data_IF_984266560680
#
_entry.id   IF_984266560680
#
_cell.length_a   1.000
_cell.length_b   1.000
_cell.length_c   1.000
_cell.angle_alpha   90.00
_cell.angle_beta   90.00
_cell.angle_gamma   90.00
#
_symmetry.space_group_name_H-M   'P 1'
#
loop_
_entity.id
_entity.type
_entity.pdbx_description
1 polymer ?
#
# COMPACT_ATOMS: atom_id res chain seq x y z
N UNK A 1 36.28 -9.53 -29.03
CA UNK A 1 35.09 -8.76 -28.74
C UNK A 1 35.90 -8.23 -27.58
N UNK A 2 35.94 -6.85 -27.45
CA UNK A 2 37.06 -6.19 -26.87
C UNK A 2 36.65 -6.21 -25.27
N UNK A 3 37.87 -6.91 -24.21
CA UNK A 3 37.64 -6.81 -22.21
C UNK A 3 37.48 -5.16 -21.95
N UNK A 4 37.51 -4.40 -22.71
CA UNK A 4 37.24 -2.96 -22.46
C UNK A 4 35.75 -2.36 -22.49
N UNK A 5 34.82 -3.06 -23.30
CA UNK A 5 33.61 -2.76 -23.75
C UNK A 5 32.57 -3.46 -22.76
N UNK A 6 33.26 -4.55 -22.52
CA UNK A 6 32.20 -5.28 -21.75
C UNK A 6 32.91 -5.24 -19.74
N UNK A 7 33.97 -4.02 -19.70
CA UNK A 7 34.01 -3.62 -18.54
C UNK A 7 33.12 -1.94 -18.19
N UNK A 8 33.11 -1.53 -19.26
CA UNK A 8 31.99 -0.42 -19.53
C UNK A 8 30.84 -0.38 -19.25
N UNK A 9 30.55 -1.62 -19.90
CA UNK A 9 28.92 -2.07 -19.72
C UNK A 9 28.63 -2.47 -18.73
N UNK A 10 29.28 -3.15 -17.58
CA UNK A 10 29.35 -3.52 -16.28
C UNK A 10 29.44 -2.41 -15.18
N UNK A 11 30.13 -1.56 -15.45
CA UNK A 11 30.10 0.01 -14.52
C UNK A 11 28.93 0.56 -14.92
N UNK A 12 28.74 0.95 -15.95
CA UNK A 12 27.40 1.39 -16.43
C UNK A 12 26.14 1.05 -15.34
N UNK A 13 26.09 -0.09 -15.97
CA UNK A 13 25.09 -0.76 -15.00
C UNK A 13 25.36 -1.21 -13.58
N UNK A 14 26.20 -1.03 -12.78
CA UNK A 14 26.44 -1.11 -11.45
C UNK A 14 25.90 0.92 -11.05
N UNK A 15 26.04 1.50 -12.11
CA UNK A 15 26.51 3.10 -11.75
C UNK A 15 24.37 3.58 -11.94
N UNK A 16 23.95 2.45 -12.83
CA UNK A 16 22.55 3.04 -13.01
C UNK A 16 21.54 2.44 -11.78
N UNK A 17 22.22 1.12 -10.95
CA UNK A 17 21.69 0.22 -10.15
C UNK A 17 21.46 1.00 -8.82
N UNK A 18 23.04 1.90 -8.88
CA UNK A 18 23.03 2.72 -7.31
C UNK A 18 22.56 3.92 -7.51
N UNK A 19 22.25 4.35 -8.88
CA UNK A 19 21.10 5.77 -8.86
C UNK A 19 20.11 5.60 -8.82
N UNK A 20 19.51 4.21 -9.39
CA UNK A 20 17.74 4.01 -9.30
C UNK A 20 17.31 4.01 -7.80
N UNK A 21 18.09 3.35 -6.98
CA UNK A 21 17.63 3.63 -5.66
C UNK A 21 17.37 5.04 -4.80
N UNK A 22 17.59 6.26 -5.64
CA UNK A 22 17.32 7.49 -5.40
C UNK A 22 15.81 7.92 -5.70
N UNK A 23 15.80 7.48 -6.82
CA UNK A 23 14.07 7.93 -7.95
C UNK A 23 13.28 7.14 -7.74
N UNK A 24 13.58 5.77 -7.12
CA UNK A 24 12.04 4.89 -7.07
C UNK A 24 11.18 5.14 -5.23
N UNK A 25 11.13 5.96 -4.86
CA UNK A 25 11.20 6.53 -3.74
C UNK A 25 9.58 6.91 -3.74
N UNK A 26 8.95 7.36 -5.18
CA UNK A 26 7.55 8.40 -4.89
C UNK A 26 6.72 7.47 -5.85
N UNK A 27 5.72 7.15 -5.19
CA UNK A 27 4.75 7.11 -5.95
C UNK A 27 4.46 5.07 -6.23
N UNK A 28 4.30 4.14 -5.30
CA UNK A 28 4.03 3.32 -5.18
C UNK A 28 3.68 2.78 -3.52
N UNK A 29 2.45 3.05 -3.12
CA UNK A 29 2.06 2.64 -1.77
C UNK A 29 1.53 1.30 -2.15
N UNK A 30 2.75 0.09 -2.96
CA UNK A 30 2.24 -1.45 -1.97
C UNK A 30 2.48 -0.67 -0.68
N UNK A 31 1.78 -1.43 -0.16
CA UNK A 31 1.84 -1.73 1.76
C UNK A 31 2.48 -3.22 1.49
N UNK A 32 3.76 -2.59 1.34
CA UNK A 32 5.02 -3.33 1.57
C UNK A 32 4.59 -3.14 3.44
N UNK A 33 3.71 -4.30 3.89
CA UNK A 33 3.71 -4.54 5.43
C UNK A 33 5.12 -4.61 5.69
N UNK A 34 6.17 -3.93 5.85
CA UNK A 34 7.60 -4.66 6.26
C UNK A 34 6.69 -4.83 7.73
N UNK A 35 7.21 -6.01 8.26
CA UNK A 35 7.21 -6.24 9.35
C UNK A 35 8.39 -6.72 9.80
N UNK A 36 8.16 -4.87 9.90
CA UNK A 36 9.64 -4.59 10.99
C UNK A 36 10.04 -5.23 12.46
N UNK A 37 9.79 -5.91 12.92
CA UNK A 37 9.84 -6.90 14.19
C UNK A 37 11.27 -6.89 14.56
N UNK A 38 11.79 -5.51 14.77
CA UNK A 38 13.03 -5.66 15.28
C UNK A 38 13.12 -5.22 16.65
N UNK A 39 12.54 -6.67 17.05
CA UNK A 39 12.67 -6.74 18.60
C UNK A 39 13.78 -6.80 19.19
N UNK A 40 14.07 -5.80 20.03
CA UNK A 40 14.93 -5.73 20.86
C UNK A 40 14.50 -6.94 22.41
N UNK A 41 15.62 -7.60 21.78
CA UNK A 41 14.83 -8.73 23.00
C UNK A 41 15.87 -8.22 24.10
N UNK A 42 15.10 -7.34 24.90
CA UNK A 42 15.82 -7.33 26.56
C UNK A 42 15.90 -7.93 27.41
N UNK A 43 16.70 -8.70 27.87
CA UNK A 43 16.41 -9.96 29.09
C UNK A 43 16.29 -9.54 30.63
N UNK A 44 15.63 -7.70 30.99
CA UNK A 44 15.47 -7.73 31.97
C UNK A 44 14.58 -6.56 31.81
N UNK A 45 13.72 -6.14 32.98
CA UNK A 45 12.78 -4.49 33.35
C UNK A 45 11.48 -4.48 32.33
N UNK A 46 11.31 -3.71 32.18
CA UNK A 46 9.96 -2.97 31.61
C UNK A 46 9.42 -3.16 30.26
N UNK A 47 10.92 -3.26 29.64
CA UNK A 47 11.47 -3.62 28.30
C UNK A 47 11.12 -5.60 27.58
N UNK A 48 10.98 -5.92 29.01
CA UNK A 48 10.97 -7.21 28.73
C UNK A 48 9.24 -7.73 28.63
N UNK A 49 8.83 -6.81 29.94
CA UNK A 49 7.43 -7.06 29.81
C UNK A 49 6.59 -6.85 28.58
N UNK A 50 6.98 -5.35 28.11
CA UNK A 50 6.83 -4.61 26.76
C UNK A 50 6.77 -5.98 25.51
N UNK A 51 8.59 -6.57 25.60
CA UNK A 51 8.80 -7.48 24.70
C UNK A 51 7.78 -8.82 24.74
N UNK A 52 7.60 -9.46 25.90
CA UNK A 52 6.72 -10.80 26.06
C UNK A 52 5.01 -9.82 25.88
N UNK A 53 4.50 -8.84 25.61
CA UNK A 53 3.16 -8.68 25.64
C UNK A 53 3.26 -8.64 24.05
N UNK A 54 3.95 -7.79 23.35
CA UNK A 54 4.36 -7.96 22.01
C UNK A 54 4.73 -9.17 21.04
N UNK A 55 5.30 -10.05 21.44
CA UNK A 55 5.88 -11.20 21.13
C UNK A 55 4.36 -12.33 21.32
N UNK A 56 3.38 -12.31 20.12
CA UNK A 56 2.71 -13.22 19.66
C UNK A 56 3.61 -14.69 19.31
N UNK A 57 3.82 -15.66 20.49
CA UNK A 57 4.12 -16.96 19.39
C UNK A 57 3.26 -17.60 18.40
N UNK A 58 4.10 -17.34 17.28
CA UNK A 58 3.68 -18.16 16.19
C UNK A 58 2.94 -19.70 16.49
N UNK A 59 1.56 -19.27 15.80
CA UNK A 59 0.70 -20.80 16.30
C UNK A 59 1.81 -21.61 15.89
N UNK A 60 1.39 -22.81 16.96
CA UNK A 60 2.12 -24.19 16.65
C UNK A 60 0.79 -24.76 15.30
N UNK A 61 1.99 -23.99 14.10
CA UNK A 61 0.91 -24.71 12.71
C UNK A 61 1.31 -26.32 12.68
N UNK A 62 0.17 -26.77 12.78
CA UNK A 62 -0.38 -28.47 12.08
C UNK A 62 -0.15 -28.15 10.53
N UNK A 63 1.07 -28.72 10.47
CA UNK A 63 1.37 -28.82 8.35
C UNK A 63 0.98 -29.85 7.98
N UNK A 64 -0.14 -30.63 8.27
CA UNK A 64 -0.90 -31.26 7.67
C UNK A 64 -2.00 -30.98 6.85
N UNK A 65 -2.59 -29.60 7.17
CA UNK A 65 -2.74 -29.21 6.11
C UNK A 65 -2.12 -28.73 4.77
N UNK A 66 -2.25 -29.46 3.74
CA UNK A 66 -2.25 -29.56 2.34
C UNK A 66 -3.30 -28.65 1.95
N UNK A 67 -3.57 -27.09 2.55
CA UNK A 67 -4.21 -25.67 1.83
C UNK A 67 -4.35 -26.05 0.40
N UNK A 68 -4.36 -26.89 -0.45
CA UNK A 68 -3.87 -27.03 -2.07
C UNK A 68 -4.34 -24.87 -2.19
N UNK A 69 -3.73 -24.52 -3.44
CA UNK A 69 -3.64 -23.16 -3.81
C UNK A 69 -5.33 -23.28 -4.29
N UNK A 70 -6.33 -22.45 -4.22
CA UNK A 70 -7.65 -22.57 -4.31
C UNK A 70 -8.06 -20.83 -5.04
N UNK A 71 -8.63 -21.23 -5.88
CA UNK A 71 -8.76 -20.21 -6.36
C UNK A 71 -9.88 -18.98 -5.57
N UNK A 72 -10.13 -18.28 -5.20
CA UNK A 72 -10.72 -17.27 -3.98
C UNK A 72 -12.58 -17.46 -4.05
N UNK A 73 -12.82 -17.14 -5.58
CA UNK A 73 -14.63 -17.35 -6.06
C UNK A 73 -14.95 -19.48 -5.75
N UNK A 74 -13.69 -20.26 -5.48
CA UNK A 74 -14.59 -21.35 -5.42
C UNK A 74 -15.79 -21.92 -4.28
N UNK A 75 -15.32 -21.23 -3.15
CA UNK A 75 -16.34 -21.69 -1.80
C UNK A 75 -17.76 -20.99 -2.53
N UNK A 76 -17.64 -20.06 -3.40
CA UNK A 76 -18.84 -19.32 -3.73
C UNK A 76 -19.92 -19.80 -4.94
N UNK A 77 -19.40 -20.55 -5.84
CA UNK A 77 -19.77 -21.14 -7.01
C UNK A 77 -20.91 -22.24 -6.97
N UNK A 78 -21.43 -22.31 -6.13
CA UNK A 78 -22.35 -23.33 -5.87
C UNK A 78 -23.90 -22.79 -5.12
N UNK A 79 -23.02 -21.47 -4.94
CA UNK A 79 -24.53 -20.47 -4.49
C UNK A 79 -24.50 -18.95 -5.58
N UNK A 80 -24.54 -18.90 -6.74
CA UNK A 80 -24.45 -18.42 -7.72
C UNK A 80 -25.87 -18.19 -8.72
N UNK A 81 -26.03 -17.00 -8.45
CA UNK A 81 -27.63 -16.55 -8.87
C UNK A 81 -28.88 -16.52 -8.11
N UNK A 82 -28.43 -16.85 -6.11
CA UNK A 82 -28.94 -16.86 -5.61
C UNK A 82 -29.07 -15.45 -4.52
N UNK A 83 -30.43 -15.25 -4.12
CA UNK A 83 -30.49 -14.00 -3.58
C UNK A 83 -30.16 -13.95 -2.32
N UNK A 84 -29.40 -12.63 -1.74
CA UNK A 84 -28.67 -12.44 -0.59
C UNK A 84 -29.92 -12.69 0.74
N UNK A 85 -30.59 -13.26 0.95
CA UNK A 85 -31.77 -13.00 1.95
C UNK A 85 -31.04 -12.07 3.41
N UNK A 86 -29.93 -12.43 3.86
CA UNK A 86 -29.70 -12.02 5.02
C UNK A 86 -28.18 -11.44 4.96
N UNK A 87 -27.55 -10.90 6.16
CA UNK A 87 -26.18 -10.34 6.53
C UNK A 87 -25.87 -10.70 7.63
N UNK A 88 -24.91 -11.44 8.13
CA UNK A 88 -24.64 -11.73 9.57
C UNK A 88 -23.55 -10.85 9.97
N UNK A 89 -22.89 -10.21 10.71
CA UNK A 89 -21.53 -9.85 11.21
C UNK A 89 -20.88 -9.72 12.31
N UNK A 90 -20.27 -11.16 12.28
CA UNK A 90 -19.76 -11.35 13.80
C UNK A 90 -18.36 -11.26 14.08
N UNK A 91 -17.57 -10.14 14.98
CA UNK A 91 -16.14 -10.27 15.35
C UNK A 91 -15.83 -11.29 16.22
N UNK A 92 -14.87 -12.24 15.83
CA UNK A 92 -13.72 -13.05 16.41
C UNK A 92 -12.60 -12.28 17.23
N UNK A 93 -12.99 -12.82 18.96
CA UNK A 93 -11.41 -12.13 19.82
C UNK A 93 -10.43 -12.48 18.78
N UNK A 94 -9.67 -11.25 19.41
CA UNK A 94 -8.45 -11.15 19.12
C UNK A 94 -7.65 -11.87 19.48
N UNK A 95 -7.69 -12.77 21.01
CA UNK A 95 -7.17 -13.85 21.35
C UNK A 95 -7.53 -15.08 20.66
N UNK A 96 -8.19 -15.27 19.95
CA UNK A 96 -8.88 -16.93 19.39
C UNK A 96 -8.39 -16.78 17.54
N UNK A 97 -7.46 -18.01 17.63
CA UNK A 97 -7.35 -18.88 16.52
C UNK A 97 -8.90 -18.50 16.21
N UNK A 98 -8.28 -18.58 14.70
CA UNK A 98 -9.71 -18.60 13.57
C UNK A 98 -10.49 -19.56 13.50
N UNK A 99 -9.55 -21.11 13.81
CA UNK A 99 -9.79 -22.57 13.63
C UNK A 99 -9.87 -22.70 15.06
N UNK A 100 -9.47 -22.61 16.04
CA UNK A 100 -9.44 -23.45 16.81
C UNK A 100 -10.63 -22.71 18.44
N UNK A 101 -10.94 -23.61 18.64
CA UNK A 101 -12.32 -23.06 19.81
C UNK A 101 -11.62 -23.18 21.18
N UNK A 102 -10.21 -23.31 21.26
CA UNK A 102 -10.21 -23.63 22.58
C UNK A 102 -8.71 -22.53 23.08
N UNK A 103 -8.77 -21.80 23.05
CA UNK A 103 -7.59 -20.39 24.03
C UNK A 103 -7.36 -20.26 24.96
N UNK A 104 -6.59 -20.63 26.04
CA UNK A 104 -6.42 -20.07 27.55
C UNK A 104 -5.66 -18.88 27.38
N UNK A 105 -5.87 -18.24 27.21
CA UNK A 105 -5.50 -16.35 27.44
C UNK A 105 -5.01 -16.39 28.89
N UNK A 106 -3.96 -15.54 28.82
CA UNK A 106 -3.37 -15.13 30.00
C UNK A 106 -4.27 -13.91 30.82
N UNK A 107 -4.66 -13.47 31.64
CA UNK A 107 -5.41 -12.35 32.17
C UNK A 107 -5.16 -11.03 32.37
N UNK A 108 -3.38 -11.05 32.46
CA UNK A 108 -2.88 -9.89 32.29
C UNK A 108 -2.72 -9.00 31.17
N UNK A 109 -3.18 -9.92 29.52
CA UNK A 109 -3.16 -9.96 28.42
C UNK A 109 -4.36 -9.13 28.04
N UNK A 110 -5.32 -10.02 28.61
CA UNK A 110 -6.96 -9.53 28.09
C UNK A 110 -7.26 -8.29 29.07
N UNK A 111 -7.29 -7.86 30.37
CA UNK A 111 -7.08 -6.47 31.19
C UNK A 111 -6.09 -5.42 30.03
N UNK A 112 -5.42 -5.24 29.84
CA UNK A 112 -4.89 -4.72 28.73
C UNK A 112 -5.31 -4.18 26.85
N UNK A 113 -6.42 -5.30 26.94
CA UNK A 113 -6.66 -5.19 25.27
C UNK A 113 -7.77 -4.92 25.64
N UNK A 114 -8.55 -5.10 26.86
CA UNK A 114 -9.94 -4.30 27.43
C UNK A 114 -10.21 -2.95 27.06
N UNK A 115 -8.95 -2.50 27.68
CA UNK A 115 -8.94 -0.71 28.07
C UNK A 115 -8.32 -0.31 27.23
N UNK A 116 -7.94 -0.71 25.97
CA UNK A 116 -6.90 0.12 25.30
C UNK A 116 -7.36 -0.56 23.97
N UNK A 117 -8.20 -1.34 23.44
CA UNK A 117 -8.82 -2.07 22.06
C UNK A 117 -9.94 -1.78 21.77
N UNK A 118 -10.43 -0.98 21.11
CA UNK A 118 -12.13 -0.88 20.27
C UNK A 118 -12.15 -2.04 19.22
N UNK A 119 -12.68 -3.21 18.93
CA UNK A 119 -12.99 -3.97 18.07
C UNK A 119 -13.98 -3.03 16.88
N UNK A 120 -13.60 -2.94 15.69
CA UNK A 120 -14.09 -2.60 14.74
C UNK A 120 -15.70 -3.14 14.66
N UNK A 121 -16.24 -1.79 14.49
CA UNK A 121 -17.89 -1.79 14.62
C UNK A 121 -18.42 -2.95 13.33
N UNK A 122 -19.86 -3.14 13.92
CA UNK A 122 -20.67 -3.90 12.89
C UNK A 122 -20.88 -3.17 11.76
N UNK A 123 -21.25 -1.57 12.16
CA UNK A 123 -21.08 -0.32 10.77
C UNK A 123 -20.03 -0.11 10.27
N UNK A 124 -19.05 -0.56 10.34
CA UNK A 124 -17.97 -0.30 9.96
C UNK A 124 -17.70 -1.39 9.25
N UNK A 125 -17.77 -2.42 9.14
CA UNK A 125 -17.68 -3.76 8.36
C UNK A 125 -18.91 -3.66 7.51
N UNK A 126 -19.84 -3.14 7.57
CA UNK A 126 -21.05 -3.44 6.66
C UNK A 126 -20.52 -2.31 5.82
N UNK A 127 -20.27 -1.17 5.67
CA UNK A 127 -19.83 -0.21 4.97
C UNK A 127 -19.06 -0.75 3.99
N UNK A 128 -17.91 -1.87 4.03
CA UNK A 128 -16.62 -2.46 3.56
C UNK A 128 -17.36 -3.13 2.50
N UNK A 129 -18.90 -3.82 2.85
CA UNK A 129 -19.15 -4.99 1.72
C UNK A 129 -19.14 -3.90 0.18
N UNK A 130 -19.50 -5.01 -0.58
CA UNK A 130 -19.45 -5.21 -2.03
C UNK A 130 -21.13 -5.37 -2.30
N UNK A 131 -21.62 -5.80 -1.17
CA UNK A 131 -23.41 -6.45 -1.80
C UNK A 131 -23.86 -5.97 -0.44
N UNK A 132 -25.23 -5.88 -0.72
CA UNK A 132 -26.48 -5.89 -0.08
C UNK A 132 -27.30 -6.68 0.65
N UNK A 133 -28.25 -6.48 1.53
CA UNK A 133 -29.77 -7.65 1.08
C UNK A 133 -30.34 -7.38 -0.09
N UNK A 134 -30.70 -8.54 -0.70
CA UNK A 134 -32.03 -8.29 -1.79
C UNK A 134 -30.73 -8.52 -2.86
N UNK A 135 -29.88 -8.27 -2.86
CA UNK A 135 -28.42 -8.59 -4.21
C UNK A 135 -28.52 -10.03 -4.34
N UNK A 136 -28.45 -10.28 -5.68
CA UNK A 136 -28.19 -11.65 -6.75
C UNK A 136 -26.42 -11.74 -6.09
N UNK A 137 -25.97 -13.21 -5.99
CA UNK A 137 -24.63 -13.64 -5.44
C UNK A 137 -23.71 -13.71 -6.78
N UNK A 138 -22.69 -13.13 -7.00
CA UNK A 138 -22.12 -13.65 -7.50
C UNK A 138 -20.57 -13.64 -7.28
N UNK A 139 -19.99 -14.51 -7.37
CA UNK A 139 -18.89 -15.48 -6.53
C UNK A 139 -17.64 -14.85 -6.96
N UNK A 140 -17.48 -14.26 -7.84
CA UNK A 140 -16.12 -13.50 -7.70
C UNK A 140 -16.74 -12.01 -7.19
N UNK A 141 -17.59 -11.51 -7.24
CA UNK A 141 -17.84 -10.17 -6.38
C UNK A 141 -17.63 -10.12 -5.00
N UNK A 142 -18.06 -11.58 -4.03
CA UNK A 142 -18.25 -11.78 -2.82
C UNK A 142 -16.14 -12.52 -2.27
N UNK A 143 -15.90 -13.04 -3.54
CA UNK A 143 -14.53 -13.64 -3.20
C UNK A 143 -13.61 -12.21 -2.55
N UNK A 144 -13.66 -11.03 -4.45
CA UNK A 144 -13.02 -9.17 -4.20
C UNK A 144 -13.51 -8.60 -3.04
N UNK A 145 -14.64 -8.99 -2.53
CA UNK A 145 -15.07 -8.10 -1.02
C UNK A 145 -14.47 -9.23 0.04
N UNK A 146 -14.22 -10.67 0.35
CA UNK A 146 -13.42 -11.33 1.26
C UNK A 146 -12.25 -10.93 1.04
N UNK A 147 -11.45 -10.68 -0.01
CA UNK A 147 -10.23 -10.28 -0.27
C UNK A 147 -9.75 -8.41 0.17
N UNK A 148 -10.59 -8.08 -0.51
CA UNK A 148 -10.70 -6.21 0.07
C UNK A 148 -11.00 -6.74 1.45
N UNK A 149 -11.43 -7.31 2.37
CA UNK A 149 -11.58 -7.15 3.75
C UNK A 149 -10.65 -7.53 4.37
N UNK A 150 -9.90 -8.72 4.13
CA UNK A 150 -8.40 -8.93 4.32
C UNK A 150 -7.20 -8.07 4.36
N UNK A 151 -7.19 -7.15 3.30
CA UNK A 151 -6.76 -6.29 2.62
C UNK A 151 -6.58 -4.53 3.68
N UNK A 152 -7.39 -4.61 4.27
CA UNK A 152 -8.20 -3.55 5.16
C UNK A 152 -6.82 -3.85 6.12
N UNK A 153 -6.67 -2.23 6.72
CA UNK A 153 -5.40 -1.93 6.97
C UNK A 153 -4.96 -2.50 8.99
N UNK A 154 -6.72 -2.86 9.65
CA UNK A 154 -6.92 -2.52 10.81
C UNK A 154 -6.95 -3.99 10.85
N UNK A 155 -8.12 -4.99 9.43
CA UNK A 155 -8.07 -6.11 9.60
C UNK A 155 -6.89 -7.16 9.85
N UNK A 156 -6.81 -8.48 10.74
CA UNK A 156 -5.78 -9.71 10.52
C UNK A 156 -6.36 -10.74 9.45
N UNK A 157 -7.64 -11.17 9.69
CA UNK A 157 -8.14 -12.16 8.95
C UNK A 157 -9.47 -11.51 8.55
N UNK A 158 -10.43 -11.74 7.36
CA UNK A 158 -11.32 -11.81 7.67
C UNK A 158 -12.08 -13.16 6.16
N UNK A 159 -13.00 -13.57 6.55
CA UNK A 159 -13.90 -14.36 5.82
C UNK A 159 -15.43 -14.58 5.64
N UNK A 160 -15.90 -14.51 4.80
CA UNK A 160 -17.72 -14.61 4.23
C UNK A 160 -17.62 -16.24 3.97
N UNK A 161 -18.57 -16.38 4.59
CA UNK A 161 -19.26 -18.04 4.27
C UNK A 161 -21.42 -17.77 3.90
N UNK A 162 -21.38 -18.53 2.97
CA UNK A 162 -22.57 -18.52 2.57
C UNK A 162 -23.13 -20.00 2.81
N UNK A 163 -24.53 -19.75 3.26
CA UNK A 163 -25.39 -20.68 3.54
C UNK A 163 -26.71 -20.56 3.11
N UNK A 164 -27.44 -21.77 2.97
CA UNK A 164 -29.09 -21.96 2.17
C UNK A 164 -29.25 -21.29 3.11
N UNK A 165 -30.71 -20.25 3.43
CA UNK A 165 -31.61 -19.76 4.05
C UNK A 165 -32.45 -21.01 4.18
N UNK A 166 -32.66 -21.36 5.27
CA UNK A 166 -33.47 -22.60 5.54
C UNK A 166 -35.10 -22.33 5.46
N UNK A 167 -35.49 -21.03 5.23
CA UNK A 167 -36.99 -20.68 4.92
C UNK A 167 -36.90 -20.20 3.51
N UNK A 168 -36.14 -20.27 2.52
CA UNK A 168 -35.73 -20.27 1.43
C UNK A 168 -34.96 -20.75 0.34
N UNK A 169 -35.67 -21.49 0.01
CA UNK A 169 -34.11 -22.40 -1.03
C UNK A 169 -33.25 -21.89 -2.15
N UNK A 170 -34.17 -20.32 -2.51
CA UNK A 170 -33.43 -19.60 -3.34
C UNK A 170 -32.60 -18.57 -2.63
N UNK A 171 -32.73 -18.29 -1.42
CA UNK A 171 -31.93 -17.05 -0.46
C UNK A 171 -30.83 -17.72 -0.01
N UNK A 172 -29.47 -16.72 0.47
CA UNK A 172 -28.50 -17.68 0.89
C UNK A 172 -28.32 -16.41 2.11
N UNK A 173 -28.05 -17.01 3.29
CA UNK A 173 -27.64 -16.37 4.40
C UNK A 173 -25.78 -15.98 4.45
N UNK A 174 -25.70 -14.52 4.48
CA UNK A 174 -24.50 -14.32 4.06
C UNK A 174 -23.42 -14.23 5.76
N UNK A 175 -22.24 -15.11 6.25
CA UNK A 175 -21.86 -14.76 7.42
C UNK A 175 -20.59 -14.41 7.75
N UNK A 176 -20.49 -13.14 7.99
CA UNK A 176 -18.46 -12.21 7.59
C UNK A 176 -18.25 -12.05 8.96
N UNK A 177 -17.20 -12.93 8.57
CA UNK A 177 -16.44 -13.10 10.30
C UNK A 177 -15.29 -12.29 10.00
N UNK A 178 -14.44 -11.89 11.30
CA UNK A 178 -13.48 -11.13 11.18
C UNK A 178 -12.76 -11.21 12.19
N UNK A 179 -11.90 -11.04 12.44
CA UNK A 179 -10.83 -10.73 13.21
C UNK A 179 -9.53 -9.43 13.04
N UNK A 180 -9.49 -8.51 14.10
CA UNK A 180 -8.92 -7.51 13.97
C UNK A 180 -7.17 -7.41 14.23
N UNK A 181 -6.71 -6.71 13.91
CA UNK A 181 -5.09 -6.36 14.34
C UNK A 181 -5.24 -6.02 15.75
N UNK A 182 -4.35 -5.64 16.37
CA UNK A 182 -3.82 -4.71 17.43
C UNK A 182 -3.37 -3.76 16.57
N UNK A 183 -3.98 -2.26 17.37
CA UNK A 183 -4.22 -1.42 16.67
C UNK A 183 -3.52 -0.54 16.91
N UNK A 184 -2.18 -0.69 17.45
CA UNK A 184 -1.04 0.11 17.92
C UNK A 184 0.02 0.02 16.87
N UNK A 185 0.60 1.00 16.58
CA UNK A 185 1.77 0.50 15.32
C UNK A 185 2.86 1.31 16.29
N UNK A 186 4.17 1.20 15.82
CA UNK A 186 5.39 2.18 15.68
C UNK A 186 5.83 1.53 15.43
N UNK A 187 7.14 2.70 14.93
CA UNK A 187 8.99 2.55 14.85
C UNK A 187 9.59 3.30 15.23
N UNK A 188 10.50 2.89 15.33
CA UNK A 188 12.23 3.80 16.06
C UNK A 188 12.66 3.14 15.25
N UNK A 189 13.69 4.75 14.57
CA UNK A 189 15.06 4.60 14.12
C UNK A 189 16.05 5.60 15.17
N UNK A 190 17.32 5.01 15.07
CA UNK A 190 18.32 5.87 16.04
C UNK A 190 19.53 5.23 14.99
N UNK A 191 19.30 6.63 13.96
CA UNK A 191 20.25 7.16 13.27
C UNK A 191 21.61 6.92 14.03
N UNK A 192 21.93 7.88 15.24
CA UNK A 192 23.19 8.19 16.30
C UNK A 192 22.63 8.35 17.50
N UNK A 193 23.86 8.14 18.34
CA UNK A 193 23.64 8.74 19.47
C UNK A 193 22.90 10.19 19.98
N UNK A 194 23.11 10.83 18.68
CA UNK A 194 22.78 12.24 18.33
C UNK A 194 21.12 12.35 17.62
N UNK A 195 20.97 11.75 17.09
CA UNK A 195 19.39 11.46 16.47
C UNK A 195 18.75 10.37 16.26
N UNK A 196 17.14 10.44 16.28
CA UNK A 196 16.54 9.59 17.18
C UNK A 196 14.86 10.09 16.11
N UNK A 197 14.12 9.32 15.87
CA UNK A 197 13.17 9.32 15.49
C UNK A 197 11.86 8.91 15.68
N UNK A 198 11.12 8.46 15.96
CA UNK A 198 10.11 7.74 16.62
C UNK A 198 8.46 7.83 15.25
N UNK A 199 8.18 6.95 15.54
CA UNK A 199 6.52 6.48 14.91
C UNK A 199 5.50 6.21 15.95
N UNK A 200 4.64 6.73 15.89
CA UNK A 200 3.58 5.99 16.94
C UNK A 200 2.17 5.88 15.92
N UNK A 201 1.42 5.21 15.83
CA UNK A 201 0.24 5.05 15.29
C UNK A 201 -0.92 4.31 15.75
N UNK A 202 -2.09 4.61 15.68
CA UNK A 202 -3.55 3.75 15.72
C UNK A 202 -4.17 3.39 14.40
N UNK A 203 -4.58 2.42 13.98
CA UNK A 203 -4.70 2.20 12.89
C UNK A 203 -6.38 1.80 12.99
N UNK A 204 -7.02 1.59 14.29
CA UNK A 204 -8.23 1.41 13.83
C UNK A 204 -9.37 2.58 15.31
N UNK A 205 -9.15 3.91 15.29
CA UNK A 205 -9.12 4.80 15.84
C UNK A 205 -11.21 4.58 16.45
N UNK A 206 -11.24 4.44 16.98
CA UNK A 206 -13.00 4.03 17.63
C UNK A 206 -13.67 3.11 17.25
N UNK A 207 -13.13 1.96 16.45
CA UNK A 207 -13.20 0.84 15.72
C UNK A 207 -14.46 1.18 14.65
N UNK A 208 -13.36 2.37 13.95
CA UNK A 208 -14.02 2.99 12.58
C UNK A 208 -13.45 2.50 11.43
N UNK A 209 -12.30 2.17 11.61
CA UNK A 209 -11.48 2.15 11.00
C UNK A 209 -10.07 3.00 10.70
N UNK A 210 -10.03 3.93 11.37
CA UNK A 210 -9.58 5.27 10.81
C UNK A 210 -8.02 5.43 11.60
N UNK A 211 -7.16 6.06 11.00
CA UNK A 211 -5.68 6.49 11.30
C UNK A 211 -5.30 7.40 11.81
N UNK A 212 -4.32 7.45 12.79
CA UNK A 212 -4.09 8.46 13.39
C UNK A 212 -2.50 8.04 13.77
N UNK A 213 -2.09 9.22 13.45
CA UNK A 213 -0.15 9.00 13.18
C UNK A 213 0.48 10.22 13.79
N UNK A 214 1.45 9.72 14.89
CA UNK A 214 2.13 10.81 15.59
C UNK A 214 3.97 10.42 15.07
N UNK A 215 4.59 11.40 14.76
CA UNK A 215 5.95 11.33 14.33
C UNK A 215 6.78 12.46 15.17
N UNK A 216 7.65 11.91 15.72
CA UNK A 216 8.32 12.61 16.57
C UNK A 216 10.34 12.54 16.17
N UNK A 217 11.06 13.53 15.99
CA UNK A 217 12.29 13.63 15.93
C UNK A 217 12.84 14.71 16.71
N UNK A 218 13.80 13.72 17.10
CA UNK A 218 14.92 14.56 18.46
C UNK A 218 16.25 14.88 17.70
N UNK A 219 16.94 15.69 17.28
CA UNK A 219 18.36 15.66 16.80
C UNK A 219 18.95 16.78 17.30
N UNK A 220 20.10 16.68 17.85
CA UNK A 220 20.87 17.23 17.91
C UNK A 220 21.68 18.60 17.75
N UNK A 221 21.95 18.58 16.70
CA UNK A 221 22.00 18.75 15.35
C UNK A 221 21.57 19.85 14.86
N UNK A 222 20.14 19.60 15.13
CA UNK A 222 18.79 20.96 14.83
C UNK A 222 18.57 21.87 15.30
N UNK A 223 17.79 22.68 15.15
CA UNK A 223 17.23 24.25 15.61
C UNK A 223 15.56 24.41 15.14
N UNK A 224 15.01 24.21 16.09
CA UNK A 224 14.27 23.18 17.31
C UNK A 224 15.24 22.12 17.62
N UNK A 225 15.71 21.88 18.69
CA UNK A 225 16.23 20.17 18.77
C UNK A 225 14.94 19.02 18.43
N UNK A 226 13.99 19.10 18.68
CA UNK A 226 12.60 18.38 18.40
C UNK A 226 11.68 18.59 17.37
N UNK A 227 10.90 17.68 16.86
CA UNK A 227 10.00 18.37 15.59
C UNK A 227 9.37 17.34 15.90
N UNK A 228 7.36 17.35 15.56
CA UNK A 228 6.86 16.40 15.54
C UNK A 228 6.17 16.70 14.06
N UNK A 229 5.47 15.48 13.56
CA UNK A 229 4.66 15.49 11.92
C UNK A 229 3.10 14.93 12.71
N UNK A 230 2.17 15.02 12.35
CA UNK A 230 1.02 14.51 12.60
C UNK A 230 0.08 14.26 11.20
N UNK A 231 -0.83 13.16 11.13
CA UNK A 231 -1.55 12.41 10.10
C UNK A 231 -2.57 12.36 10.47
N UNK A 232 -3.66 12.57 10.28
CA UNK A 232 -4.99 11.86 10.33
C UNK A 232 -5.36 11.41 8.94
N UNK A 233 -6.09 9.74 9.15
CA UNK A 233 -6.89 9.30 7.81
C UNK A 233 -7.45 8.73 8.14
N UNK A 234 -9.27 9.38 7.48
CA UNK A 234 -10.30 8.78 7.75
C UNK A 234 -10.67 7.35 6.16
N UNK A 235 -10.78 6.56 6.52
CA UNK A 235 -10.79 5.56 5.82
C UNK A 235 -12.28 5.15 5.49
N UNK A 236 -12.86 4.90 4.51
CA UNK A 236 -13.91 4.56 3.76
C UNK A 236 -14.91 5.60 3.99
N UNK A 237 -14.78 6.72 3.40
CA UNK A 237 -15.67 8.42 3.90
C UNK A 237 -16.92 7.79 3.36
N UNK A 238 -17.86 8.04 4.12
CA UNK A 238 -19.62 7.73 4.25
C UNK A 238 -19.85 6.41 3.10
N UNK A 239 -19.14 5.57 3.19
CA UNK A 239 -19.18 4.38 2.17
C UNK A 239 -19.00 4.64 0.69
N UNK A 240 -18.14 5.52 0.67
CA UNK A 240 -17.64 5.68 -0.88
C UNK A 240 -16.50 4.95 -1.17
N UNK A 241 -15.51 4.30 -0.35
CA UNK A 241 -14.27 3.91 -0.07
C UNK A 241 -13.27 5.04 -0.20
N UNK A 242 -13.76 5.99 -0.35
CA UNK A 242 -12.73 7.33 -0.49
C UNK A 242 -11.93 7.34 0.95
N UNK A 243 -10.74 7.18 0.59
CA UNK A 243 -9.76 7.57 1.89
C UNK A 243 -9.19 9.20 1.86
N UNK A 244 -9.52 9.58 3.19
CA UNK A 244 -9.14 10.98 3.31
C UNK A 244 -8.17 11.59 3.77
N UNK A 245 -7.19 11.93 3.84
CA UNK A 245 -5.88 12.16 4.84
C UNK A 245 -5.40 13.58 4.46
N UNK A 246 -4.86 13.82 5.78
CA UNK A 246 -4.89 15.35 6.30
C UNK A 246 -3.25 15.04 7.22
N UNK A 247 -2.29 16.06 6.45
CA UNK A 247 -1.28 15.52 7.66
C UNK A 247 -0.13 16.97 7.86
N UNK A 248 0.44 17.11 8.88
CA UNK A 248 1.03 18.08 8.81
C UNK A 248 2.92 17.29 9.39
N UNK A 249 3.74 17.72 8.75
CA UNK A 249 5.40 17.12 9.05
C UNK A 249 6.50 18.24 8.99
N UNK A 250 7.36 18.51 9.97
CA UNK A 250 7.96 19.57 10.05
C UNK A 250 9.41 19.16 10.40
N UNK A 251 9.78 17.68 9.85
CA UNK A 251 10.74 17.51 9.06
C UNK A 251 10.99 16.32 8.00
N UNK A 252 9.96 16.44 7.15
CA UNK A 252 10.60 15.68 6.39
C UNK A 252 11.88 15.63 5.20
N UNK A 253 13.24 14.93 5.12
CA UNK A 253 13.66 14.70 4.30
C UNK A 253 13.79 16.03 3.15
N UNK A 254 14.29 17.05 2.99
CA UNK A 254 14.04 18.01 1.78
C UNK A 254 15.23 17.23 0.80
N UNK A 255 14.64 17.60 -0.64
CA UNK A 255 15.14 17.17 -2.04
C UNK A 255 16.63 17.32 -2.11
N UNK A 256 16.99 18.63 -1.51
CA UNK A 256 17.85 18.89 -2.38
C UNK A 256 18.82 18.41 -1.18
N UNK A 257 18.85 19.00 0.26
CA UNK A 257 20.17 18.40 0.72
C UNK A 257 19.83 16.96 1.59
N UNK A 258 18.97 16.24 1.50
CA UNK A 258 18.59 14.83 2.63
C UNK A 258 18.77 15.35 3.76
N UNK A 259 18.24 16.21 4.10
CA UNK A 259 18.43 16.82 5.92
C UNK A 259 16.71 17.11 6.51
N UNK A 260 16.51 16.68 7.09
CA UNK A 260 15.19 16.85 8.08
C UNK A 260 14.83 18.15 8.44
N UNK A 261 14.47 18.89 7.15
CA UNK A 261 14.20 20.08 7.25
C UNK A 261 12.81 20.67 6.67
N UNK A 262 12.56 20.05 5.73
CA UNK A 262 11.16 20.44 5.25
C UNK A 262 9.84 20.12 5.28
N UNK A 263 9.10 21.26 6.10
CA UNK A 263 8.10 21.24 6.67
C UNK A 263 6.91 21.05 5.24
N UNK A 264 6.10 20.28 5.79
CA UNK A 264 4.60 19.65 4.98
C UNK A 264 3.80 20.17 5.38
N UNK A 265 2.70 19.93 4.48
CA UNK A 265 1.49 20.48 4.67
C UNK A 265 0.24 20.37 3.68
N UNK A 266 -0.53 19.05 3.63
CA UNK A 266 -1.07 18.59 2.82
C UNK A 266 -2.06 17.87 3.08
N UNK A 267 -3.45 17.87 1.75
CA UNK A 267 -4.56 16.86 2.17
C UNK A 267 -4.57 16.07 1.17
N UNK A 268 -4.64 14.83 0.97
CA UNK A 268 -4.80 13.77 0.18
C UNK A 268 -6.40 13.17 0.18
N UNK A 269 -6.70 12.66 -0.72
CA UNK A 269 -7.58 11.54 -1.33
C UNK A 269 -7.23 10.61 -1.94
N UNK A 270 -8.07 9.35 -1.77
CA UNK A 270 -7.45 8.45 -2.43
C UNK A 270 -8.66 7.65 -2.83
N UNK A 271 -8.76 7.19 -3.74
CA UNK A 271 -10.09 6.07 -3.95
C UNK A 271 -9.53 4.93 -4.97
N UNK A 272 -9.12 3.73 -4.05
CA UNK A 272 -8.37 2.94 -4.50
C UNK A 272 -9.58 1.80 -5.08
N UNK A 273 -8.97 1.08 -6.43
CA UNK A 273 -10.02 -0.06 -6.67
C UNK A 273 -10.03 -1.17 -6.11
N UNK A 274 -11.33 -1.11 -5.18
CA UNK A 274 -11.00 -1.80 -4.44
C UNK A 274 -11.72 -3.52 -4.75
N UNK A 275 -12.46 -2.95 -6.35
CA UNK A 275 -12.97 -4.14 -6.68
C UNK A 275 -12.79 -3.72 -8.61
N UNK A 276 -12.36 -5.25 -9.27
CA UNK A 276 -12.89 -4.72 -10.47
C UNK A 276 -13.96 -4.40 -11.00
N UNK A 277 -15.11 -4.74 -10.49
CA UNK A 277 -16.45 -4.05 -10.93
C UNK A 277 -16.65 -2.53 -10.61
N UNK A 278 -15.87 -1.91 -9.73
CA UNK A 278 -15.87 -0.26 -9.36
C UNK A 278 -15.96 0.43 -11.11
N UNK A 279 -16.63 1.54 -11.07
CA UNK A 279 -16.71 2.05 -12.69
C UNK A 279 -15.55 3.28 -12.14
N UNK A 280 -15.44 3.80 -10.93
CA UNK A 280 -14.08 5.00 -11.12
C UNK A 280 -13.28 4.57 -9.45
N UNK A 281 -12.06 4.89 -10.09
CA UNK A 281 -10.92 4.94 -9.19
C UNK A 281 -10.42 6.45 -9.35
N UNK A 282 -9.05 6.94 -8.60
CA UNK A 282 -8.73 8.20 -8.17
C UNK A 282 -7.87 8.51 -7.14
N UNK A 283 -7.28 9.80 -7.11
CA UNK A 283 -6.52 10.32 -6.17
C UNK A 283 -6.26 11.98 -6.17
N UNK A 284 -6.52 12.75 -5.43
CA UNK A 284 -5.64 13.78 -5.27
C UNK A 284 -5.09 14.32 -4.08
N UNK A 285 -3.88 15.14 -4.71
CA UNK A 285 -2.92 15.65 -3.45
C UNK A 285 -3.13 17.61 -3.56
N UNK A 286 -3.51 18.23 -2.49
CA UNK A 286 -3.35 19.73 -2.32
C UNK A 286 -2.10 19.47 -0.83
N UNK A 287 -0.77 20.15 -1.51
CA UNK A 287 0.39 20.28 -0.30
C UNK A 287 0.81 21.28 -0.67
N UNK A 288 1.72 21.83 0.22
CA UNK A 288 2.96 23.27 0.08
C UNK A 288 3.80 22.42 1.33
N UNK A 289 5.24 22.55 0.45
CA UNK A 289 5.92 22.30 0.98
C UNK A 289 7.23 23.48 0.80
N UNK A 290 8.40 23.65 1.99
CA UNK A 290 8.96 24.58 2.48
C UNK A 290 9.86 24.38 2.97
N UNK A 291 11.36 24.15 3.15
CA UNK A 291 12.34 23.88 3.15
C UNK A 291 13.42 25.22 4.50
N UNK A 292 13.44 24.75 5.51
CA UNK A 292 13.71 26.21 6.79
C UNK A 292 14.59 25.25 7.19
N UNK A 293 15.96 26.64 6.99
CA UNK A 293 16.66 26.69 7.52
C UNK A 293 16.81 26.43 9.31
N UNK A 294 17.55 25.11 9.92
CA UNK A 294 17.06 23.96 11.25
C UNK A 294 18.72 23.47 11.34
N UNK A 295 19.68 23.38 10.86
CA UNK A 295 20.88 23.00 10.80
C UNK A 295 21.68 24.09 10.57
N UNK A 296 21.58 25.15 11.52
CA UNK A 296 22.69 25.98 11.61
C UNK A 296 23.89 25.37 10.32
N UNK A 297 23.89 25.66 9.25
CA UNK A 297 25.14 25.99 8.33
C UNK A 297 25.75 26.61 7.75
N UNK A 298 27.01 26.88 8.05
CA UNK A 298 28.23 27.81 7.40
C UNK A 298 27.53 28.76 6.33
N UNK A 299 27.23 28.43 5.41
CA UNK A 299 26.73 28.65 3.79
C UNK A 299 25.01 29.28 4.75
N UNK A 300 25.11 30.17 3.07
CA UNK A 300 23.83 30.61 3.90
C UNK A 300 22.68 30.04 2.89
N UNK A 301 21.52 30.10 4.07
CA UNK A 301 21.03 28.96 3.68
C UNK A 301 19.88 28.67 2.15
N UNK A 302 19.90 30.75 2.44
CA UNK A 302 18.56 31.09 1.26
C UNK A 302 19.58 31.01 -0.29
N UNK A 303 20.70 30.85 -0.39
CA UNK A 303 22.12 30.95 -1.52
C UNK A 303 21.82 29.33 -1.98
N UNK A 304 21.82 28.20 -1.14
CA UNK A 304 21.84 27.06 -1.61
C UNK A 304 20.74 25.77 -1.31
N UNK A 305 20.22 26.38 -0.19
CA UNK A 305 19.35 25.28 0.42
C UNK A 305 17.21 25.51 0.12
N UNK A 306 17.41 26.82 0.96
CA UNK A 306 16.04 27.42 0.78
C UNK A 306 15.05 26.85 -0.57
N UNK A 307 13.61 26.84 -0.72
CA UNK A 307 12.97 26.47 -1.80
C UNK A 307 11.43 26.00 -1.10
N UNK A 308 10.21 27.03 -1.60
CA UNK A 308 9.17 26.28 -1.21
C UNK A 308 8.50 26.21 -2.46
N UNK A 309 7.52 25.28 -2.40
CA UNK A 309 6.43 24.79 -3.77
C UNK A 309 5.16 24.30 -3.22
N UNK A 310 4.32 24.56 -3.84
CA UNK A 310 2.99 24.16 -3.85
C UNK A 310 2.71 22.64 -5.00
N UNK A 311 1.68 21.74 -4.46
CA UNK A 311 1.70 20.72 -5.22
C UNK A 311 -0.24 20.96 -5.27
N UNK A 312 -0.01 20.44 -6.57
CA UNK A 312 -1.95 20.37 -6.99
C UNK A 312 -1.80 18.93 -7.84
N UNK A 313 -2.54 17.93 -7.56
CA UNK A 313 -2.43 16.46 -8.45
C UNK A 313 -3.50 15.89 -8.47
N UNK A 314 -4.18 15.47 -9.38
CA UNK A 314 -5.63 14.88 -9.17
C UNK A 314 -5.23 14.01 -10.46
N UNK A 315 -5.94 12.90 -10.72
CA UNK A 315 -6.23 11.60 -11.51
C UNK A 315 -7.37 10.70 -10.88
N UNK A 316 -8.08 10.77 -12.46
CA UNK A 316 -8.81 9.50 -12.36
C UNK A 316 -9.23 8.46 -12.97
N UNK A 317 -9.76 7.48 -12.91
CA UNK A 317 -9.68 6.29 -13.94
C UNK A 317 -11.40 6.16 -14.38
N UNK A 318 -11.40 5.71 -15.65
CA UNK A 318 -12.78 4.95 -15.44
C UNK A 318 -13.02 3.56 -16.10
N UNK A 319 -13.57 3.06 -15.63
CA UNK A 319 -13.74 1.04 -15.64
C UNK A 319 -14.51 1.64 -17.03
N UNK A 320 -14.23 0.87 -17.99
CA UNK A 320 -14.93 0.82 -19.74
C UNK A 320 -16.08 -0.73 -19.41
N UNK A 321 -17.13 -0.29 -18.74
CA UNK A 321 -18.06 -1.54 -19.17
C UNK A 321 -17.95 -2.56 -17.66
N UNK A 322 -17.75 -1.69 -16.73
CA UNK A 322 -17.92 -1.89 -15.04
C UNK A 322 -19.25 -2.54 -15.00
N UNK A 323 -20.35 -1.84 -15.32
CA UNK A 323 -21.78 -2.10 -15.00
C UNK A 323 -22.06 -2.75 -15.54
N UNK A 324 -22.12 -3.50 -17.21
CA UNK A 324 -22.71 -4.15 -17.80
C UNK A 324 -22.06 -5.57 -17.51
N UNK A 325 -20.64 -5.68 -16.77
CA UNK A 325 -20.01 -6.90 -16.90
C UNK A 325 -20.53 -7.71 -15.43
N UNK A 326 -21.46 -6.92 -14.61
CA UNK A 326 -21.71 -7.61 -13.51
C UNK A 326 -23.16 -8.21 -13.77
N UNK A 327 -23.77 -8.11 -14.42
CA UNK A 327 -25.47 -7.97 -15.07
C UNK A 327 -24.88 -9.80 -16.09
N UNK A 328 -23.91 -9.55 -16.91
CA UNK A 328 -23.89 -10.73 -17.94
C UNK A 328 -22.96 -11.95 -17.60
N UNK A 329 -23.30 -12.26 -16.02
CA UNK A 329 -22.31 -13.40 -15.47
C UNK A 329 -20.76 -13.72 -15.95
N UNK A 330 -19.35 -12.69 -15.83
CA UNK A 330 -18.59 -12.49 -16.84
C UNK A 330 -17.51 -13.26 -16.02
N UNK A 331 -17.66 -14.04 -16.67
CA UNK A 331 -16.11 -15.33 -16.28
C UNK A 331 -14.70 -14.19 -16.24
N UNK A 332 -14.69 -13.27 -17.02
CA UNK A 332 -13.62 -13.11 -17.53
C UNK A 332 -13.38 -11.73 -16.34
N UNK A 333 -12.00 -12.01 -15.62
CA UNK A 333 -11.66 -9.96 -15.11
C UNK A 333 -10.66 -9.81 -16.15
N UNK A 334 -10.71 -9.26 -17.00
CA UNK A 334 -10.47 -8.34 -17.77
C UNK A 334 -11.18 -7.04 -17.69
N UNK A 335 -10.16 -5.94 -17.99
CA UNK A 335 -10.54 -4.89 -17.40
C UNK A 335 -9.78 -3.98 -18.22
N UNK A 336 -10.54 -2.67 -18.33
CA UNK A 336 -10.07 -1.87 -19.32
C UNK A 336 -9.94 -0.41 -19.02
N UNK A 337 -9.75 0.79 -18.91
CA UNK A 337 -9.25 1.93 -17.58
C UNK A 337 -9.21 2.91 -19.02
N UNK A 338 -10.23 3.74 -18.95
CA UNK A 338 -9.38 5.22 -19.09
C UNK A 338 -9.00 6.17 -18.15
N UNK A 339 -7.85 6.89 -18.09
CA UNK A 339 -7.13 7.65 -16.94
C UNK A 339 -6.84 8.69 -17.42
N UNK A 340 -7.66 10.02 -16.49
CA UNK A 340 -7.18 11.07 -16.85
C UNK A 340 -6.35 11.70 -15.82
N UNK A 341 -4.58 12.03 -15.86
CA UNK A 341 -4.32 13.20 -14.62
C UNK A 341 -4.12 14.59 -15.57
N UNK A 342 -4.42 15.41 -14.31
CA UNK A 342 -3.70 16.78 -13.73
C UNK A 342 -3.03 17.31 -13.01
N UNK A 343 -1.86 17.67 -12.93
CA UNK A 343 -0.85 18.04 -12.37
C UNK A 343 -0.25 19.09 -11.92
N UNK A 344 -0.18 19.99 -11.42
CA UNK A 344 1.09 21.67 -11.26
C UNK A 344 1.33 21.57 -10.20
N UNK A 345 2.65 21.78 -10.03
CA UNK A 345 3.63 21.78 -8.96
C UNK A 345 4.43 23.35 -9.02
N UNK A 346 4.47 24.35 -8.18
CA UNK A 346 4.69 25.99 -8.34
C UNK A 346 5.32 26.23 -7.65
N UNK A 347 6.74 26.22 -7.90
CA UNK A 347 8.01 26.88 -6.74
C UNK A 347 7.64 28.11 -6.83
N UNK A 348 7.51 28.97 -5.40
CA UNK A 348 7.13 30.39 -4.79
C UNK A 348 8.54 30.65 -4.54
N UNK A 349 9.89 29.60 -3.78
CA UNK A 349 10.89 30.35 -3.87
C UNK A 349 11.73 29.36 -4.18
N UNK A 350 12.99 29.78 -4.79
CA UNK A 350 14.26 28.57 -5.08
C UNK A 350 15.35 28.97 -4.87
N UNK A 351 16.57 28.22 -4.48
CA UNK A 351 18.08 29.20 -3.89
C UNK A 351 18.62 29.71 -5.09
N UNK A 352 18.95 30.79 -4.85
CA UNK A 352 19.86 31.80 -5.76
C UNK A 352 20.56 31.15 -6.80
N UNK A 353 21.40 30.15 -6.05
CA UNK A 353 22.32 29.01 -7.17
C UNK A 353 21.35 28.68 -8.39
N UNK A 354 20.15 28.56 -8.16
CA UNK A 354 18.93 27.62 -8.99
C UNK A 354 18.63 29.27 -9.88
N UNK A 355 18.72 30.22 -9.35
CA UNK A 355 17.71 31.45 -9.99
C UNK A 355 18.16 31.61 -11.59
N UNK A 356 19.79 31.94 -11.66
CA UNK A 356 19.82 31.56 -13.05
C UNK A 356 20.56 30.87 -14.11
N UNK A 357 20.02 29.93 -14.05
CA UNK A 357 20.38 28.27 -14.65
C UNK A 357 19.17 27.64 -14.73
N UNK A 358 18.86 26.69 -15.62
CA UNK A 358 18.11 25.72 -15.68
C UNK A 358 18.39 24.79 -15.17
N UNK A 359 17.28 24.69 -13.95
CA UNK A 359 16.99 23.32 -12.74
C UNK A 359 15.97 22.91 -12.72
N UNK A 360 15.76 21.63 -13.24
CA UNK A 360 15.20 20.44 -13.40
C UNK A 360 14.37 20.12 -12.06
N UNK A 361 15.51 19.87 -11.19
CA UNK A 361 14.74 20.07 -9.66
C UNK A 361 13.54 21.48 -9.27
N UNK A 362 14.08 22.41 -9.88
CA UNK A 362 13.29 23.85 -8.79
C UNK A 362 12.41 24.58 -10.26
N UNK A 363 12.24 23.23 -11.25
CA UNK A 363 11.24 24.19 -12.38
C UNK A 363 9.80 23.78 -11.82
N UNK A 364 9.25 24.62 -12.10
CA UNK A 364 7.74 24.63 -12.24
C UNK A 364 7.32 23.47 -13.42
N UNK A 365 6.55 22.66 -13.01
CA UNK A 365 5.52 21.57 -14.29
C UNK A 365 3.90 21.73 -13.97
N UNK A 366 3.58 21.86 -15.15
CA UNK A 366 2.19 21.54 -15.32
C UNK A 366 2.03 20.38 -16.52
N UNK A 367 1.12 19.31 -16.02
CA UNK A 367 0.98 18.17 -17.04
C UNK A 367 -0.25 17.73 -17.30
N UNK A 368 -0.66 17.71 -18.12
CA UNK A 368 -1.93 16.95 -18.70
C UNK A 368 -1.82 15.39 -19.09
N UNK A 369 -2.10 14.42 -18.64
CA UNK A 369 -1.90 13.10 -18.94
C UNK A 369 -3.32 12.19 -19.34
N UNK A 370 -3.57 11.73 -20.55
CA UNK A 370 -4.19 10.62 -20.75
C UNK A 370 -3.60 8.94 -20.85
N UNK A 371 -4.11 8.14 -20.11
CA UNK A 371 -3.93 6.60 -19.94
C UNK A 371 -4.93 5.77 -20.42
N UNK A 372 -4.80 4.47 -21.47
CA UNK A 372 -5.18 3.44 -21.42
C UNK A 372 -4.34 2.85 -20.50
N UNK A 373 -5.22 2.00 -19.90
CA UNK A 373 -5.07 0.73 -19.11
C UNK A 373 -5.94 -0.70 -19.99
N UNK A 374 -5.12 -1.62 -19.70
CA UNK A 374 -5.71 -3.23 -19.69
C UNK A 374 -5.11 -4.02 -18.77
N UNK A 375 -5.98 -4.88 -17.44
CA UNK A 375 -5.53 -5.71 -17.01
C UNK A 375 -6.52 -6.80 -16.61
N UNK A 376 -6.15 -7.86 -16.43
CA UNK A 376 -6.63 -9.03 -15.83
C UNK A 376 -5.73 -9.69 -15.33
N UNK A 377 -6.84 -9.88 -13.67
CA UNK A 377 -5.85 -10.38 -12.50
C UNK A 377 -6.79 -11.31 -11.95
N UNK A 378 -6.40 -12.44 -11.82
CA UNK A 378 -6.62 -13.49 -10.62
C UNK A 378 -5.98 -13.32 -9.04
N UNK A 379 -6.67 -13.92 -8.23
CA UNK A 379 -5.92 -14.07 -6.96
C UNK A 379 -6.51 -15.35 -6.62
N UNK A 380 -5.38 -15.89 -5.90
CA UNK A 380 -5.45 -17.57 -5.38
C UNK A 380 -4.86 -17.25 -4.01
N UNK A 381 -6.11 -18.15 -2.87
CA UNK A 381 -5.94 -17.81 -1.69
C UNK A 381 -4.65 -18.98 -1.29
N UNK A 382 -3.96 -18.78 -0.61
CA UNK A 382 -2.89 -19.50 -0.16
C UNK A 382 -2.07 -18.40 1.56
N UNK A 383 -1.29 -19.29 1.85
CA UNK A 383 -0.38 -19.05 3.24
C UNK A 383 1.46 -18.86 2.93
N UNK A 384 1.81 -18.41 3.65
CA UNK A 384 3.39 -18.47 4.15
C UNK A 384 4.55 -18.04 2.36
N UNK A 385 3.62 -17.05 1.73
CA UNK A 385 4.10 -16.27 0.45
C UNK A 385 4.84 -15.34 0.86
N UNK A 386 3.80 -14.08 1.54
CA UNK A 386 5.02 -11.94 2.42
C UNK A 386 4.19 -12.40 3.62
N UNK A 387 4.13 -13.03 4.43
CA UNK A 387 4.14 -13.47 6.18
C UNK A 387 4.07 -14.59 6.50
N UNK A 388 4.11 -14.48 7.71
CA UNK A 388 3.98 -15.71 8.33
C UNK A 388 2.64 -16.01 9.08
N UNK A 389 2.09 -17.49 8.62
CA UNK A 389 0.67 -17.59 9.25
C UNK A 389 -0.65 -16.88 8.72
N UNK A 390 -0.44 -15.97 8.11
CA UNK A 390 -1.42 -15.37 7.47
C UNK A 390 -2.58 -15.78 6.22
N UNK A 391 -3.66 -15.88 6.03
CA UNK A 391 -3.93 -16.05 4.90
C UNK A 391 -3.59 -14.90 3.81
N UNK A 392 -3.37 -15.33 2.59
CA UNK A 392 -3.14 -14.22 0.96
C UNK A 392 -3.54 -14.08 0.62
N UNK A 393 -3.84 -13.53 -0.57
CA UNK A 393 -4.41 -13.35 -1.90
C UNK A 393 -3.15 -12.92 -2.53
N UNK A 394 -2.71 -14.07 -2.99
CA UNK A 394 -1.22 -14.21 -4.34
C UNK A 394 -1.45 -13.48 -5.71
N UNK A 395 -2.00 -12.62 -6.33
CA UNK A 395 -1.79 -12.09 -7.53
C UNK A 395 -1.38 -13.42 -8.19
N UNK A 396 -2.20 -13.20 -9.73
CA UNK A 396 -1.92 -14.22 -11.02
C UNK A 396 -2.34 -13.40 -12.27
N UNK A 397 -1.29 -12.72 -12.99
CA UNK A 397 -2.51 -11.87 -14.38
C UNK A 397 -1.03 -11.03 -15.03
N UNK A 398 -1.50 -9.77 -15.33
CA UNK A 398 -1.12 -8.96 -16.18
C UNK A 398 -1.56 -7.51 -16.46
N UNK A 399 -0.77 -6.78 -16.29
CA UNK A 399 -1.55 -5.12 -16.71
C UNK A 399 -0.34 -4.78 -17.18
N UNK A 400 -1.05 -3.52 -18.24
CA UNK A 400 -0.74 -3.21 -19.71
C UNK A 400 -1.08 -1.49 -19.54
N UNK A 401 -0.42 -0.45 -19.79
CA UNK A 401 -0.77 0.76 -19.64
C UNK A 401 0.00 1.59 -20.47
N UNK A 402 -0.53 2.21 -21.41
CA UNK A 402 0.07 3.40 -22.32
C UNK A 402 -0.33 4.90 -21.92
N UNK A 403 0.22 6.16 -21.84
CA UNK A 403 0.18 7.26 -21.22
C UNK A 403 0.84 7.70 -22.02
N UNK A 404 -0.07 9.03 -22.06
CA UNK A 404 0.39 9.90 -23.50
C UNK A 404 -0.40 11.22 -22.64
N UNK A 405 0.29 12.28 -23.31
CA UNK A 405 0.23 14.06 -22.68
C UNK A 405 0.91 15.18 -22.72
N UNK A 406 0.80 15.87 -22.20
CA UNK A 406 1.59 17.47 -22.75
C UNK A 406 1.65 17.52 -21.14
N UNK A 407 3.60 18.12 -21.38
CA UNK A 407 4.10 18.32 -19.85
C UNK A 407 4.75 20.11 -20.00
N UNK A 408 4.70 20.68 -19.34
CA UNK A 408 5.08 22.41 -20.06
C UNK A 408 6.18 22.65 -18.22
N UNK A 409 7.43 22.48 -18.53
CA UNK A 409 8.20 22.46 -17.47
C UNK A 409 8.98 24.05 -18.09
N UNK A 410 9.00 25.02 -17.49
CA UNK A 410 9.61 26.09 -17.27
C UNK A 410 9.44 27.41 -18.76
N UNK A 411 7.70 26.76 -19.03
CA UNK A 411 7.84 27.10 -20.22
C UNK A 411 7.74 26.60 -21.27
N UNK A 412 8.42 25.63 -21.27
CA UNK A 412 8.82 24.66 -22.17
C UNK A 412 7.75 23.23 -22.35
N UNK A 413 6.90 23.40 -23.50
CA UNK A 413 5.80 22.25 -23.68
C UNK A 413 6.39 21.31 -24.28
N UNK A 414 6.17 20.00 -23.59
CA UNK A 414 7.00 18.69 -24.33
C UNK A 414 5.39 17.76 -24.20
N UNK A 415 5.38 16.49 -25.36
CA UNK A 415 4.66 15.91 -25.46
C UNK A 415 5.34 14.36 -24.74
N UNK A 416 4.49 13.96 -24.11
CA UNK A 416 5.18 12.76 -23.07
C UNK A 416 4.44 11.85 -24.12
N UNK A 417 5.28 10.28 -23.60
CA UNK A 417 4.83 8.71 -24.15
C UNK A 417 5.49 8.21 -22.80
N UNK A 418 4.73 7.46 -22.23
CA UNK A 418 5.18 6.40 -22.02
C UNK A 418 4.40 4.74 -21.92
N UNK A 419 5.21 3.47 -21.49
CA UNK A 419 4.53 2.37 -21.34
C UNK A 419 4.82 1.57 -20.32
N UNK A 420 3.92 1.04 -19.67
CA UNK A 420 4.22 0.08 -18.42
C UNK A 420 3.95 -1.26 -18.53
N UNK A 421 4.20 -2.09 -18.66
CA UNK A 421 4.12 -3.71 -18.22
C UNK A 421 4.14 -4.22 -16.96
N UNK A 422 3.50 -4.98 -16.73
CA UNK A 422 3.44 -5.75 -15.45
C UNK A 422 3.15 -7.13 -15.49
N UNK A 423 3.36 -8.40 -15.27
CA UNK A 423 3.22 -9.35 -15.28
C UNK A 423 3.74 -10.37 -14.17
N UNK A 424 2.55 -10.83 -13.38
CA UNK A 424 2.40 -11.63 -12.30
C UNK A 424 2.02 -13.50 -12.69
N UNK A 425 3.15 -14.14 -12.31
CA UNK A 425 3.05 -15.99 -12.28
C UNK A 425 2.97 -16.33 -10.50
N UNK A 426 2.15 -17.38 -10.70
CA UNK A 426 1.81 -18.07 -9.56
C UNK A 426 1.67 -19.15 -9.74
N UNK A 427 2.51 -20.06 -9.42
CA UNK A 427 2.16 -21.76 -9.74
C UNK A 427 1.85 -22.36 -8.50
N UNK A 428 1.43 -23.50 -8.62
CA UNK A 428 0.62 -24.94 -7.27
C UNK A 428 2.01 -24.97 -6.97
N UNK A 429 3.02 -24.80 -7.18
CA UNK A 429 4.17 -24.91 -5.94
C UNK A 429 4.43 -24.13 -5.06
N UNK A 430 3.30 -23.15 -5.24
CA UNK A 430 3.69 -21.44 -4.42
C UNK A 430 4.89 -20.70 -4.88
N UNK A 431 5.48 -20.82 -6.29
CA UNK A 431 6.76 -20.47 -6.77
C UNK A 431 5.73 -18.85 -7.39
N UNK A 432 6.43 -17.85 -6.64
CA UNK A 432 5.52 -16.46 -7.42
C UNK A 432 6.89 -15.58 -8.25
N UNK A 433 6.57 -15.18 -9.46
CA UNK A 433 7.56 -14.05 -10.19
C UNK A 433 6.76 -13.20 -10.46
N UNK A 434 7.35 -12.29 -10.45
CA UNK A 434 6.96 -10.86 -11.38
C UNK A 434 7.78 -10.00 -12.21
N UNK A 435 7.61 -9.71 -13.17
CA UNK A 435 8.19 -8.84 -13.74
C UNK A 435 7.44 -7.40 -14.53
N UNK A 436 8.22 -6.45 -13.90
CA UNK A 436 8.05 -4.78 -14.12
C UNK A 436 8.77 -4.59 -15.85
N UNK A 437 7.80 -4.07 -16.43
CA UNK A 437 8.77 -2.94 -17.47
C UNK A 437 8.42 -1.84 -18.10
N UNK A 438 9.09 -0.71 -17.68
CA UNK A 438 8.34 0.77 -17.50
C UNK A 438 9.33 1.38 -18.50
N UNK A 439 8.72 2.43 -19.41
CA UNK A 439 9.39 2.70 -20.21
C UNK A 439 9.16 4.18 -20.98
N UNK A 440 9.47 5.30 -20.74
CA UNK A 440 8.96 6.57 -20.69
C UNK A 440 9.91 7.20 -21.28
N UNK A 441 9.32 8.96 -21.85
CA UNK A 441 10.10 9.89 -22.21
C UNK A 441 9.54 11.00 -23.29
N UNK A 442 10.22 11.71 -23.02
CA UNK A 442 9.24 13.36 -23.77
C UNK A 442 10.31 13.50 -25.07
N UNK A 443 9.18 13.61 -25.85
CA UNK A 443 9.62 14.14 -27.57
C UNK A 443 9.55 16.00 -27.68
N UNK A 444 10.37 15.96 -28.47
CA UNK A 444 10.89 17.61 -28.27
C UNK A 444 11.78 18.01 -29.85
N UNK A 445 11.00 18.38 -30.95
CA UNK A 445 11.98 18.74 -32.39
C UNK A 445 12.68 17.64 -32.76
N UNK A 446 11.31 16.36 -32.58
CA UNK A 446 11.51 14.87 -33.62
C UNK A 446 12.48 14.00 -32.48
N UNK A 447 12.94 14.37 -31.40
CA UNK A 447 13.63 13.97 -30.93
C UNK A 447 12.80 13.50 -29.57
N UNK A 448 13.58 11.98 -28.99
CA UNK A 448 13.16 11.56 -27.56
C UNK A 448 14.43 12.04 -26.13
N UNK A 449 13.67 12.74 -25.57
CA UNK A 449 14.59 13.49 -24.67
C UNK A 449 13.81 12.98 -23.09
N UNK A 450 14.94 12.66 -22.13
CA UNK A 450 14.72 12.28 -20.47
C UNK A 450 14.24 11.41 -20.44
N UNK A 451 14.58 10.06 -21.44
CA UNK A 451 14.04 8.33 -21.67
C UNK A 451 14.87 8.26 -20.41
N UNK A 452 13.43 7.52 -19.79
CA UNK A 452 13.66 7.10 -17.89
C UNK A 452 13.64 4.85 -18.98
N UNK A 453 13.96 4.44 -18.91
CA UNK A 453 14.05 2.73 -18.31
C UNK A 453 13.83 2.02 -17.18
N UNK A 454 13.14 1.32 -16.49
CA UNK A 454 12.96 0.83 -15.62
C UNK A 454 13.01 -0.87 -16.16
N UNK A 455 13.44 -1.97 -15.73
CA UNK A 455 13.20 -3.21 -15.72
C UNK A 455 13.35 -3.88 -14.34
N UNK A 456 12.77 -4.70 -14.00
CA UNK A 456 12.53 -5.56 -12.54
C UNK A 456 11.80 -6.82 -12.61
N UNK A 457 12.59 -7.61 -11.69
CA UNK A 457 11.78 -9.19 -11.44
C UNK A 457 12.22 -9.71 -10.05
N UNK A 458 11.00 -9.45 -9.77
CA UNK A 458 10.74 -10.45 -8.16
C UNK A 458 10.75 -11.59 -8.15
N UNK A 459 11.54 -12.92 -7.57
CA UNK A 459 11.34 -14.01 -7.25
C UNK A 459 11.03 -14.57 -5.83
N UNK A 460 10.20 -15.53 -5.32
CA UNK A 460 10.23 -15.99 -4.56
C UNK A 460 9.59 -17.45 -4.83
N UNK A 461 10.12 -18.52 -4.11
CA UNK A 461 9.85 -19.90 -3.95
C UNK A 461 8.90 -19.84 -2.82
N UNK A 462 7.88 -21.55 -2.61
CA UNK A 462 7.27 -21.74 -1.79
C UNK A 462 8.03 -22.29 -0.56
N UNK A 463 7.47 -22.23 0.63
CA UNK A 463 8.05 -22.24 1.75
C UNK A 463 8.94 -23.65 1.79
N UNK A 464 10.20 -24.15 2.17
CA UNK A 464 10.77 -25.81 1.83
C UNK A 464 10.70 -26.00 3.35
N UNK A 465 10.64 -26.56 3.69
CA UNK A 465 10.68 -27.57 5.22
C UNK A 465 11.72 -28.43 4.89
N UNK A 466 12.70 -27.74 6.16
CA UNK A 466 14.41 -28.28 6.44
C UNK A 466 14.17 -29.45 7.11
N UNK A 467 14.67 -30.35 6.80
CA UNK A 467 14.84 -31.96 7.81
C UNK A 467 14.70 -31.58 9.62
N UNK A 468 15.44 -30.60 10.00
CA UNK A 468 14.88 -30.19 11.17
C UNK A 468 13.27 -29.80 10.82
N UNK A 469 12.62 -30.54 12.12
CA UNK A 469 11.47 -30.32 11.96
C UNK A 469 11.00 -28.42 12.57
N UNK A 470 12.30 -28.05 13.63
CA UNK A 470 11.93 -26.32 13.74
C UNK A 470 12.54 -25.57 12.93
N UNK A 471 12.65 -25.82 11.21
CA UNK A 471 12.90 -24.75 10.52
C UNK A 471 12.74 -25.08 8.97
N UNK A 472 12.47 -23.97 8.87
CA UNK A 472 12.10 -23.58 7.37
C UNK A 472 13.20 -22.67 6.36
N UNK A 473 12.81 -22.66 5.42
CA UNK A 473 14.07 -21.83 4.62
C UNK A 473 12.97 -21.56 2.96
N UNK A 474 13.27 -19.91 2.76
CA UNK A 474 12.80 -19.68 1.32
C UNK A 474 13.73 -19.07 1.05
N UNK A 475 14.28 -19.39 -0.46
CA UNK A 475 14.93 -18.43 -1.54
C UNK A 475 14.21 -17.42 -1.99
N UNK A 476 15.08 -16.35 -1.62
CA UNK A 476 14.46 -15.18 -2.21
C UNK A 476 15.04 -14.56 -3.84
#
# INVERSE_FOLDING_TARGET
>A
MNRTATSILLTTILFVVNNVSLFAREDTTVHSLRDSTFILRSKKGIFKKLGDAIWIDAPQFNMQNNSGVIKNESPFTTFKGKVINQIQVNSVSYTTPFNDTMATGKKIKRAMEEALYNSTTNKTMLKNLFFNTGDTLYPFLIADNEKFLRELAFIQDARIVASIDPSDSNGVIMNIQWKDIFPFGGSANIGSIQSFNAEVNHNNLLGLGDKIQINALYDLDRRPLAATGFEYTKRNLLGSFVNLTVGVDKFKPAFNSGRREEYARYIRGDLPLVSPYHSFTGGFEFGQYEANNTYNTRISYDHVYKYAYGIMDGWMGINIGAGLRVKDNLQTRLRKFISFRAMSKRFSEIPDTAMNKYNIHYSDIDAGLVAFNIFKQEYYHTNYIYGFGRNEDVPEGYSFSVVSGLTQRNRRTRPYIGIDYERDYFTDQKNYTNFILKLGGYLHNGSLEDVSFLSAVNYFTGLKKLSNPKWSKRNF
#
